data_IF_453461879805
#
_entry.id   IF_453461879805
#
_cell.length_a   1.000
_cell.length_b   1.000
_cell.length_c   1.000
_cell.angle_alpha   90.00
_cell.angle_beta   90.00
_cell.angle_gamma   90.00
#
_symmetry.space_group_name_H-M   'P 1'
#
loop_
_entity.id
_entity.type
_entity.pdbx_description
1 polymer ?
#
# COMPACT_ATOMS: atom_id res chain seq x y z
N UNK A 1 -2.01 13.54 -12.15
CA UNK A 1 -2.48 13.66 -13.69
C UNK A 1 -2.28 14.81 -14.03
N UNK A 2 -1.69 14.96 -15.45
CA UNK A 2 -1.12 15.87 -16.54
C UNK A 2 -2.54 16.42 -17.43
N UNK A 3 -2.59 17.71 -17.52
CA UNK A 3 -3.38 18.07 -18.63
C UNK A 3 -3.58 17.41 -20.04
N UNK A 4 -2.82 16.50 -19.87
CA UNK A 4 -2.43 16.11 -21.34
C UNK A 4 -3.53 14.83 -21.23
N UNK A 5 -3.17 14.04 -19.82
CA UNK A 5 -3.39 13.13 -19.76
C UNK A 5 -5.02 13.36 -19.25
N UNK A 6 -5.53 14.35 -18.42
CA UNK A 6 -6.81 15.08 -18.45
C UNK A 6 -7.74 14.95 -19.75
N UNK A 7 -7.11 15.84 -20.40
CA UNK A 7 -7.69 15.74 -21.88
C UNK A 7 -7.93 14.68 -22.89
N UNK A 8 -6.60 13.56 -22.81
CA UNK A 8 -7.38 12.29 -23.49
C UNK A 8 -8.31 11.83 -22.39
N UNK A 9 -8.58 11.53 -21.29
CA UNK A 9 -9.85 10.74 -20.30
C UNK A 9 -11.00 11.63 -20.38
N UNK A 10 -11.09 12.92 -20.91
CA UNK A 10 -12.38 13.49 -21.19
C UNK A 10 -12.66 12.97 -22.43
N UNK A 11 -12.07 12.57 -23.43
CA UNK A 11 -12.43 12.08 -24.47
C UNK A 11 -13.57 10.51 -24.34
N UNK A 12 -13.43 10.18 -23.41
CA UNK A 12 -14.03 9.11 -23.03
C UNK A 12 -15.46 8.96 -22.89
N UNK A 13 -16.35 9.21 -23.62
CA UNK A 13 -17.92 9.85 -23.66
C UNK A 13 -18.70 8.52 -22.94
N UNK A 14 -18.49 7.41 -23.52
CA UNK A 14 -19.26 6.56 -23.44
C UNK A 14 -19.13 5.61 -22.12
N UNK A 15 -19.59 5.82 -21.45
CA UNK A 15 -19.39 5.35 -20.06
C UNK A 15 -20.48 5.09 -19.60
N UNK A 16 -20.90 3.54 -18.69
CA UNK A 16 -21.88 3.28 -18.32
C UNK A 16 -21.73 3.24 -16.89
N UNK A 17 -22.97 3.96 -16.15
CA UNK A 17 -22.72 4.16 -14.65
C UNK A 17 -23.35 2.65 -14.55
N UNK A 18 -22.72 2.53 -12.81
CA UNK A 18 -23.14 1.28 -12.24
C UNK A 18 -24.58 1.36 -11.78
N UNK A 19 -25.30 2.44 -11.61
CA UNK A 19 -26.16 3.01 -11.01
C UNK A 19 -27.39 2.78 -12.17
N UNK A 20 -26.90 3.04 -13.64
CA UNK A 20 -27.94 2.67 -13.93
C UNK A 20 -28.62 1.18 -14.81
N UNK A 21 -26.98 0.23 -14.51
CA UNK A 21 -27.33 -1.11 -15.10
C UNK A 21 -26.54 -2.34 -14.22
N UNK A 22 -26.17 -1.72 -13.29
CA UNK A 22 -25.11 -2.43 -12.04
C UNK A 22 -23.98 -3.44 -12.44
N UNK A 23 -23.37 -4.64 -12.12
CA UNK A 23 -22.64 -5.44 -12.70
C UNK A 23 -22.23 -5.84 -13.93
N UNK A 24 -20.93 -5.70 -14.40
CA UNK A 24 -21.52 -6.75 -15.36
C UNK A 24 -21.42 -7.96 -14.85
N UNK A 25 -22.43 -8.96 -15.80
CA UNK A 25 -22.95 -10.65 -14.98
C UNK A 25 -21.96 -11.76 -16.21
N UNK A 26 -21.88 -11.31 -17.45
CA UNK A 26 -21.71 -12.09 -18.79
C UNK A 26 -21.52 -10.82 -20.01
N UNK A 27 -20.28 -11.72 -21.24
CA UNK A 27 -19.87 -10.79 -21.54
C UNK A 27 -20.86 -12.26 -23.12
N UNK A 28 -21.16 -12.12 -24.02
CA UNK A 28 -21.48 -12.43 -24.99
C UNK A 28 -21.04 -12.11 -26.80
N UNK A 29 -20.78 -12.82 -27.57
CA UNK A 29 -20.98 -12.12 -29.22
C UNK A 29 -22.18 -11.02 -29.04
N UNK A 30 -21.90 -9.53 -29.41
CA UNK A 30 -22.97 -8.59 -29.69
C UNK A 30 -23.58 -8.06 -28.71
N UNK A 31 -23.05 -8.54 -27.13
CA UNK A 31 -24.04 -7.53 -25.60
C UNK A 31 -23.32 -8.31 -24.97
N UNK A 32 -23.26 -6.84 -23.69
CA UNK A 32 -22.99 -7.22 -22.26
C UNK A 32 -24.20 -7.40 -21.56
N UNK A 33 -24.03 -8.41 -21.04
CA UNK A 33 -25.26 -8.75 -19.66
C UNK A 33 -24.66 -7.40 -18.27
N UNK A 34 -25.86 -6.99 -17.92
CA UNK A 34 -25.66 -6.64 -16.43
C UNK A 34 -26.78 -6.68 -15.23
N UNK A 35 -26.59 -6.64 -14.22
CA UNK A 35 -27.63 -6.96 -13.35
C UNK A 35 -29.31 -6.62 -13.77
N UNK A 36 -29.16 -5.54 -14.03
CA UNK A 36 -29.72 -4.07 -14.16
C UNK A 36 -30.81 -4.33 -15.91
N UNK A 37 -30.07 -4.69 -16.85
CA UNK A 37 -30.30 -4.58 -18.25
C UNK A 37 -29.19 -5.37 -19.07
N UNK A 38 -28.96 -5.59 -20.45
CA UNK A 38 -28.25 -5.46 -21.56
C UNK A 38 -27.43 -4.47 -22.19
N UNK A 39 -26.37 -4.36 -22.85
CA UNK A 39 -25.83 -3.33 -23.90
C UNK A 39 -25.56 -3.87 -25.18
N UNK A 40 -25.73 -3.71 -26.04
CA UNK A 40 -25.67 -3.96 -27.68
C UNK A 40 -24.29 -3.35 -27.64
N UNK A 41 -23.23 -4.62 -28.30
CA UNK A 41 -21.71 -4.19 -28.76
C UNK A 41 -21.43 -4.51 -30.31
N UNK A 42 -21.42 -3.79 -31.25
CA UNK A 42 -21.33 -3.93 -32.62
C UNK A 42 -19.76 -4.16 -32.67
N UNK A 43 -19.80 -5.15 -33.87
CA UNK A 43 -18.33 -5.45 -34.30
C UNK A 43 -17.19 -6.90 -33.15
N UNK A 44 -16.18 -7.07 -33.38
CA UNK A 44 -15.32 -7.82 -32.61
C UNK A 44 -14.45 -6.77 -31.08
N UNK A 45 -15.21 -6.67 -30.39
CA UNK A 45 -14.38 -5.85 -29.50
C UNK A 45 -13.24 -6.85 -28.20
N UNK A 46 -12.54 -5.49 -27.68
CA UNK A 46 -11.84 -6.16 -26.81
C UNK A 46 -12.13 -6.34 -25.28
N UNK A 47 -12.55 -7.01 -24.91
CA UNK A 47 -12.77 -6.79 -23.41
C UNK A 47 -11.46 -7.10 -22.44
N UNK A 48 -11.38 -6.13 -21.84
CA UNK A 48 -10.60 -5.79 -20.69
C UNK A 48 -11.34 -6.35 -19.28
N UNK A 49 -11.00 -7.25 -18.68
CA UNK A 49 -11.60 -7.12 -17.18
C UNK A 49 -10.29 -6.63 -16.12
N UNK A 50 -11.01 -5.49 -15.88
CA UNK A 50 -10.01 -4.57 -14.84
C UNK A 50 -9.96 -5.09 -13.47
N UNK A 51 -11.48 -5.68 -13.12
CA UNK A 51 -11.81 -5.51 -11.69
C UNK A 51 -10.93 -7.05 -11.04
N UNK A 52 -10.15 -7.35 -11.54
CA UNK A 52 -9.57 -8.03 -10.54
C UNK A 52 -8.88 -7.41 -9.28
N UNK A 53 -8.74 -8.64 -8.24
CA UNK A 53 -8.25 -7.84 -7.19
C UNK A 53 -6.63 -8.11 -7.19
N UNK A 54 -5.88 -7.40 -8.08
CA UNK A 54 -4.80 -7.77 -7.97
C UNK A 54 -4.05 -7.60 -6.57
N UNK A 55 -4.65 -6.78 -5.33
CA UNK A 55 -4.00 -6.84 -4.22
C UNK A 55 -4.67 -7.36 -3.48
N UNK A 56 -5.36 -8.95 -3.57
CA UNK A 56 -5.97 -9.70 -2.95
C UNK A 56 -5.29 -9.52 -1.52
N UNK A 57 -5.94 -9.58 -0.32
CA UNK A 57 -5.09 -10.08 0.90
C UNK A 57 -5.00 -11.41 1.11
N UNK A 58 -3.19 -11.76 1.43
CA UNK A 58 -2.99 -13.06 1.91
C UNK A 58 -2.33 -12.66 3.48
N UNK A 59 -2.19 -14.21 4.20
CA UNK A 59 -1.46 -14.38 4.79
C UNK A 59 0.11 -13.70 4.85
N UNK A 60 0.15 -12.51 5.54
CA UNK A 60 1.02 -12.41 5.98
C UNK A 60 2.57 -13.51 6.70
N UNK A 61 3.54 -13.47 5.54
CA UNK A 61 4.74 -14.53 5.84
C UNK A 61 5.97 -13.84 5.95
N UNK A 62 7.13 -14.02 6.42
CA UNK A 62 8.45 -13.78 6.52
C UNK A 62 8.59 -13.17 4.82
N UNK A 63 9.33 -12.38 4.53
CA UNK A 63 9.63 -11.69 3.04
C UNK A 63 10.92 -12.67 2.51
N UNK A 64 11.92 -13.31 3.40
CA UNK A 64 12.92 -13.98 3.19
C UNK A 64 13.23 -15.46 3.94
N UNK A 65 12.93 -16.64 3.21
CA UNK A 65 12.86 -18.02 3.73
C UNK A 65 13.80 -19.02 2.69
N UNK A 66 14.55 -19.09 3.36
CA UNK A 66 15.72 -19.52 2.19
C UNK A 66 16.31 -19.32 1.17
N UNK A 67 15.72 -19.92 0.06
CA UNK A 67 15.94 -19.37 -1.22
C UNK A 67 14.94 -19.09 -1.81
N UNK A 68 13.67 -18.63 -0.79
CA UNK A 68 12.59 -18.10 -1.44
C UNK A 68 12.95 -17.00 -0.87
N UNK A 69 12.31 -15.75 -1.85
CA UNK A 69 11.82 -14.26 -1.51
C UNK A 69 10.32 -14.65 -1.61
N UNK A 70 9.26 -14.55 -0.68
CA UNK A 70 7.89 -13.77 -0.84
C UNK A 70 7.66 -12.36 -1.05
N UNK A 71 7.42 -11.49 -2.17
CA UNK A 71 7.23 -10.06 -2.08
C UNK A 71 5.94 -9.94 -1.71
N UNK A 72 6.17 -8.46 -0.41
CA UNK A 72 5.07 -8.15 0.09
C UNK A 72 5.05 -7.46 0.28
N UNK A 73 3.87 -6.10 0.81
CA UNK A 73 4.06 -4.68 0.67
C UNK A 73 5.22 -4.26 1.94
N UNK A 74 5.87 -4.10 2.46
CA UNK A 74 6.77 -3.52 3.45
C UNK A 74 5.99 -1.88 4.01
N UNK A 75 5.49 -1.53 3.14
CA UNK A 75 5.05 0.26 3.66
C UNK A 75 3.56 0.10 2.70
N UNK A 76 2.89 0.68 3.57
CA UNK A 76 1.64 0.68 2.72
C UNK A 76 1.24 1.23 1.37
N UNK A 77 0.50 0.15 0.43
CA UNK A 77 0.01 0.70 -0.63
C UNK A 77 1.70 0.64 -1.54
N UNK A 78 2.46 0.39 -1.40
CA UNK A 78 3.88 0.48 -2.11
C UNK A 78 4.62 -0.79 -2.73
N UNK A 79 4.09 -1.35 -3.72
CA UNK A 79 4.08 -2.92 -3.98
C UNK A 79 5.63 -2.72 -4.76
N UNK A 80 5.92 -1.76 -5.69
CA UNK A 80 6.96 -1.02 -6.74
C UNK A 80 8.43 -1.09 -5.29
N UNK A 81 7.97 0.18 -4.62
CA UNK A 81 9.38 0.10 -3.68
C UNK A 81 9.59 -0.92 -2.83
N UNK A 82 8.38 -1.40 -2.41
CA UNK A 82 8.55 -2.85 -1.47
C UNK A 82 9.29 -3.64 -2.59
N UNK A 83 9.21 -4.06 -3.09
CA UNK A 83 10.21 -5.07 -4.52
C UNK A 83 11.39 -5.03 -4.08
N UNK A 84 11.30 -3.20 -4.29
CA UNK A 84 12.87 -2.48 -4.77
C UNK A 84 13.68 -2.58 -3.50
N UNK A 85 12.94 -2.26 -2.58
CA UNK A 85 13.83 -2.55 -1.21
C UNK A 85 13.90 -4.01 -0.75
N UNK A 86 13.03 -4.66 -1.01
CA UNK A 86 13.83 -5.97 -0.70
C UNK A 86 14.98 -6.50 -1.62
N UNK A 87 14.70 -6.29 -2.41
CA UNK A 87 16.02 -6.54 -3.52
C UNK A 87 16.99 -5.84 -2.90
N UNK A 88 17.29 -4.41 -2.18
CA UNK A 88 18.24 -4.09 -1.81
C UNK A 88 18.87 -4.76 -0.88
N UNK A 89 17.55 -4.83 0.28
CA UNK A 89 17.56 -6.12 1.86
C UNK A 89 19.17 -6.96 1.09
N UNK A 90 18.07 -7.66 0.38
CA UNK A 90 18.64 -8.91 -0.24
C UNK A 90 20.73 -8.73 -1.15
N UNK A 91 20.51 -7.76 -1.85
CA UNK A 91 22.16 -7.74 -2.15
C UNK A 91 22.98 -6.33 -0.54
N UNK A 92 22.75 -6.53 0.44
CA UNK A 92 23.15 -6.65 1.46
C UNK A 92 23.39 -7.54 2.53
N UNK A 93 23.37 -8.69 1.77
CA UNK A 93 23.28 -10.18 2.81
C UNK A 93 22.58 -10.13 4.22
N UNK A 94 23.36 -11.00 4.84
CA UNK A 94 22.71 -11.77 5.98
C UNK A 94 22.20 -12.59 6.04
N UNK A 95 21.53 -13.07 7.31
CA UNK A 95 20.61 -13.69 7.36
C UNK A 95 19.28 -13.50 7.21
N UNK A 96 18.22 -14.93 7.09
CA UNK A 96 17.17 -14.40 6.90
C UNK A 96 16.33 -13.43 7.80
N UNK A 97 17.05 -13.58 9.24
CA UNK A 97 16.39 -13.47 10.51
C UNK A 97 16.39 -11.69 10.74
N UNK A 98 17.94 -11.07 10.08
CA UNK A 98 18.06 -9.82 9.84
C UNK A 98 17.38 -8.89 8.91
N UNK A 99 17.06 -9.69 7.86
CA UNK A 99 16.94 -9.33 6.81
C UNK A 99 14.87 -8.73 6.94
N UNK A 100 14.34 -9.72 7.72
CA UNK A 100 12.77 -10.12 8.24
C UNK A 100 13.07 -9.18 8.98
N UNK A 101 13.72 -8.64 9.98
CA UNK A 101 13.75 -7.66 10.78
C UNK A 101 13.45 -6.29 10.15
N UNK A 102 13.82 -6.32 9.07
CA UNK A 102 14.11 -4.28 8.42
C UNK A 102 12.55 -4.81 6.93
N UNK A 103 12.15 -5.80 6.61
CA UNK A 103 10.97 -6.08 5.57
C UNK A 103 9.94 -6.62 5.90
N UNK A 104 9.49 -6.29 7.28
CA UNK A 104 8.27 -6.86 8.01
C UNK A 104 7.20 -6.18 7.15
N UNK A 105 6.19 -7.17 7.09
CA UNK A 105 5.12 -7.19 5.77
C UNK A 105 4.14 -5.96 6.62
N UNK A 106 3.32 -5.19 5.32
CA UNK A 106 2.82 -3.90 5.71
C UNK A 106 1.51 -4.53 4.76
N UNK A 107 0.39 -5.05 5.14
CA UNK A 107 -0.66 -5.62 4.43
C UNK A 107 -1.38 -4.54 3.37
N UNK A 108 -2.02 -4.52 2.48
CA UNK A 108 -3.00 -3.80 2.33
C UNK A 108 -4.32 -4.11 2.84
N UNK A 109 -4.60 -2.33 2.82
CA UNK A 109 -5.82 -2.61 3.70
C UNK A 109 -6.96 -2.49 2.78
N UNK A 110 -8.01 -3.79 3.21
CA UNK A 110 -9.38 -4.38 3.01
C UNK A 110 -10.86 -3.73 3.84
N UNK A 111 -10.55 -3.28 5.19
CA UNK A 111 -11.31 -2.73 5.48
C UNK A 111 -11.08 -1.37 6.21
N UNK A 112 -11.82 -0.50 6.94
CA UNK A 112 -11.31 0.56 7.41
C UNK A 112 -10.63 1.05 8.44
N UNK A 113 -10.28 -0.27 9.81
CA UNK A 113 -9.54 -0.61 10.69
C UNK A 113 -8.22 -1.06 10.26
N UNK A 114 -7.94 -1.80 8.88
CA UNK A 114 -6.88 -2.12 8.43
C UNK A 114 -6.10 -0.90 7.63
N UNK A 115 -6.59 0.28 7.56
CA UNK A 115 -6.16 1.54 7.18
C UNK A 115 -4.94 1.89 8.15
N UNK A 116 -5.76 1.64 9.76
CA UNK A 116 -4.83 2.17 11.09
C UNK A 116 -2.72 1.68 11.11
N UNK A 117 -3.98 0.01 10.67
CA UNK A 117 -3.32 -1.20 10.94
C UNK A 117 -1.80 -1.14 10.37
N UNK A 118 -1.94 -0.96 9.05
CA UNK A 118 -1.41 -0.55 8.06
C UNK A 118 -0.43 0.44 8.07
N UNK A 119 -0.63 1.43 8.34
CA UNK A 119 0.08 2.62 9.06
C UNK A 119 0.47 2.22 10.18
N UNK A 120 0.35 1.40 10.81
CA UNK A 120 1.19 1.43 12.37
C UNK A 120 2.36 0.50 12.04
N UNK A 121 2.04 -0.56 10.98
CA UNK A 121 3.20 -1.52 10.44
C UNK A 121 4.20 -0.86 9.80
N UNK A 122 3.63 0.76 8.57
CA UNK A 122 4.86 1.06 8.47
C UNK A 122 5.45 2.04 9.16
N UNK A 123 4.96 2.50 10.32
CA UNK A 123 5.57 3.52 11.29
C UNK A 123 6.69 2.69 11.86
N UNK A 124 6.30 1.48 12.48
CA UNK A 124 7.10 0.51 12.85
C UNK A 124 8.09 -0.04 11.90
N UNK A 125 7.96 -0.38 11.04
CA UNK A 125 9.41 -0.39 9.89
C UNK A 125 10.15 0.97 9.74
N UNK A 126 9.48 1.79 9.57
CA UNK A 126 9.93 3.31 9.26
C UNK A 126 10.84 3.73 10.37
N UNK A 127 10.42 2.94 11.63
CA UNK A 127 11.75 3.32 12.90
C UNK A 127 12.96 2.65 13.35
N UNK A 128 12.73 1.07 12.70
CA UNK A 128 13.54 0.33 12.40
C UNK A 128 14.49 0.81 11.28
N UNK A 129 13.89 1.62 10.35
CA UNK A 129 15.18 2.36 8.76
C UNK A 129 15.50 3.01 9.48
N UNK A 130 15.01 4.16 10.27
CA UNK A 130 15.57 5.32 10.87
C UNK A 130 16.80 4.92 11.72
N UNK A 131 17.33 3.97 11.82
CA UNK A 131 18.59 3.69 12.67
C UNK A 131 19.37 3.25 11.88
N UNK A 132 19.40 2.84 11.13
CA UNK A 132 20.02 2.38 9.89
C UNK A 132 20.49 3.25 8.61
N UNK A 133 21.82 3.89 8.87
CA UNK A 133 22.09 4.93 7.94
C UNK A 133 22.22 4.63 6.34
N UNK A 134 22.51 3.20 5.83
CA UNK A 134 22.89 2.73 4.61
C UNK A 134 20.95 2.82 4.43
N UNK A 135 20.32 2.47 4.94
CA UNK A 135 18.38 2.54 4.57
C UNK A 135 18.39 4.12 4.66
N UNK A 136 18.51 4.55 5.49
CA UNK A 136 18.47 5.96 4.97
C UNK A 136 19.05 6.54 3.88
N UNK A 137 20.34 6.32 3.35
CA UNK A 137 20.53 6.75 2.49
C UNK A 137 20.07 6.06 1.40
N UNK A 138 19.81 4.91 0.78
CA UNK A 138 19.48 4.33 0.04
C UNK A 138 17.65 4.55 -0.21
N UNK A 139 17.07 5.05 0.36
CA UNK A 139 15.97 5.70 0.51
C UNK A 139 15.54 7.15 0.06
N UNK A 140 16.69 8.13 0.41
CA UNK A 140 16.39 9.68 0.04
C UNK A 140 17.40 9.32 -1.92
N UNK A 141 17.99 8.16 -2.08
CA UNK A 141 18.40 7.98 -3.84
C UNK A 141 17.24 6.98 -4.33
N UNK A 142 16.52 6.46 -3.48
CA UNK A 142 15.43 5.83 -4.50
C UNK A 142 14.15 6.66 -5.20
N UNK A 143 14.22 6.78 -6.29
CA UNK A 143 13.04 7.62 -7.20
C UNK A 143 11.79 6.82 -6.73
N UNK A 144 11.69 5.75 -6.02
CA UNK A 144 10.45 4.83 -5.99
C UNK A 144 9.69 5.23 -4.33
N UNK A 145 11.07 5.78 -3.66
CA UNK A 145 10.25 6.74 -2.22
C UNK A 145 9.59 7.80 -2.40
N UNK A 146 9.13 8.22 -3.46
CA UNK A 146 8.41 9.53 -3.56
C UNK A 146 7.10 9.43 -2.79
N UNK A 147 6.54 8.41 -2.41
CA UNK A 147 5.19 7.90 -2.02
C UNK A 147 5.68 8.48 0.15
N UNK A 148 6.72 7.75 0.57
CA UNK A 148 6.94 7.05 1.38
C UNK A 148 7.99 8.52 1.98
N UNK A 149 9.22 9.28 1.14
CA UNK A 149 9.48 10.52 0.88
C UNK A 149 9.18 11.83 0.64
N UNK A 150 8.34 11.92 0.35
CA UNK A 150 7.19 13.01 -0.34
C UNK A 150 6.13 13.65 0.38
N UNK A 151 5.58 13.43 1.91
CA UNK A 151 5.40 14.04 2.49
C UNK A 151 6.07 14.94 3.05
N UNK A 152 7.31 15.90 2.66
CA UNK A 152 7.81 16.70 3.25
C UNK A 152 9.81 16.22 2.91
N UNK A 153 10.14 16.86 1.99
CA UNK A 153 11.95 17.29 2.56
C UNK A 153 12.90 16.09 1.75
N UNK A 154 13.72 16.01 0.94
CA UNK A 154 14.66 15.49 0.65
C UNK A 154 15.83 15.61 2.18
N UNK A 155 16.49 14.94 2.48
CA UNK A 155 17.28 15.12 4.11
C UNK A 155 18.23 16.01 3.83
N UNK A 156 18.58 17.06 4.68
CA UNK A 156 19.53 17.67 4.73
C UNK A 156 21.08 17.12 4.25
N UNK A 157 21.90 17.52 3.26
CA UNK A 157 23.04 17.06 3.56
C UNK A 157 23.94 16.59 4.90
N UNK A 158 24.94 15.79 4.90
CA UNK A 158 25.26 15.57 6.56
C UNK A 158 26.26 16.75 7.44
N UNK A 159 25.40 16.70 8.58
CA UNK A 159 25.60 18.07 9.44
C UNK A 159 24.60 17.83 10.31
N UNK A 160 24.64 18.93 10.94
CA UNK A 160 23.62 19.15 12.43
C UNK A 160 22.02 19.41 12.17
N UNK A 161 21.88 20.16 10.84
CA UNK A 161 20.51 20.03 10.35
C UNK A 161 19.86 18.75 10.00
N UNK A 162 20.79 17.64 9.58
CA UNK A 162 20.11 16.84 9.17
C UNK A 162 20.56 16.19 10.34
N UNK A 163 21.23 15.93 10.93
CA UNK A 163 20.79 15.33 12.82
C UNK A 163 19.41 15.54 13.35
N UNK A 164 19.42 16.68 13.27
CA UNK A 164 18.57 17.54 13.61
C UNK A 164 16.92 17.11 13.23
N UNK A 165 17.25 16.93 11.66
CA UNK A 165 15.41 16.64 11.17
C UNK A 165 15.33 14.66 11.35
N UNK A 166 16.46 13.63 11.31
CA UNK A 166 16.12 12.68 11.56
C UNK A 166 15.81 12.25 13.16
N UNK A 167 16.26 13.29 13.53
CA UNK A 167 15.66 13.24 15.08
C UNK A 167 14.10 13.31 15.47
N UNK A 168 13.52 14.59 14.63
CA UNK A 168 12.43 15.14 14.47
C UNK A 168 11.35 13.95 14.29
N UNK A 169 12.01 13.41 12.82
CA UNK A 169 11.11 12.27 12.58
C UNK A 169 11.31 10.97 13.46
N UNK A 170 12.19 10.56 13.92
CA UNK A 170 12.14 9.35 14.95
C UNK A 170 11.32 10.07 16.13
N UNK A 171 10.82 11.52 16.93
CA UNK A 171 10.11 11.87 17.71
C UNK A 171 8.91 11.57 17.42
N UNK A 172 8.13 11.85 15.92
CA UNK A 172 7.20 11.42 15.69
C UNK A 172 6.89 10.45 15.34
N UNK A 173 7.63 9.78 15.13
CA UNK A 173 7.75 7.92 15.01
C UNK A 173 7.14 7.30 16.68
N UNK A 174 7.75 7.79 17.77
CA UNK A 174 7.94 7.62 18.75
C UNK A 174 6.30 7.89 19.48
N UNK A 175 5.74 8.65 18.83
CA UNK A 175 4.40 9.48 19.53
C UNK A 175 3.51 9.29 18.53
N UNK A 176 3.42 8.85 17.36
CA UNK A 176 2.59 7.96 16.93
C UNK A 176 2.25 6.68 16.82
N UNK A 177 3.07 5.79 17.02
CA UNK A 177 3.11 4.52 17.11
C UNK A 177 2.20 3.79 18.33
N UNK A 178 2.62 4.33 19.27
CA UNK A 178 1.66 4.56 20.32
C UNK A 178 0.16 4.98 20.26
N UNK A 179 -0.56 5.82 19.86
CA UNK A 179 -1.45 6.65 19.52
C UNK A 179 -2.84 5.53 18.51
N UNK A 180 -1.69 5.00 17.55
CA UNK A 180 -2.25 4.68 16.35
C UNK A 180 -2.67 3.21 16.73
N UNK A 181 -1.78 2.42 17.82
CA UNK A 181 -1.82 0.76 18.78
C UNK A 181 -3.45 1.43 19.60
N UNK A 182 -3.54 2.58 20.20
CA UNK A 182 -4.47 3.13 20.97
C UNK A 182 -6.06 3.18 20.16
N UNK A 183 -5.68 3.81 19.16
CA UNK A 183 -7.15 3.55 17.93
C UNK A 183 -7.34 2.49 17.87
N UNK A 184 -6.66 1.51 17.58
CA UNK A 184 -6.38 0.16 17.10
C UNK A 184 -7.65 -0.68 18.35
N UNK A 185 -7.14 -0.45 19.77
CA UNK A 185 -7.64 -0.92 20.54
C UNK A 185 -9.30 -0.30 21.41
N UNK A 186 -9.35 0.87 21.18
CA UNK A 186 -10.13 1.43 20.66
C UNK A 186 -11.38 0.88 19.86
N UNK A 187 -11.11 0.64 18.97
CA UNK A 187 -11.85 0.51 17.54
C UNK A 187 -12.67 -1.23 17.93
N UNK A 188 -11.57 -2.06 18.45
CA UNK A 188 -11.75 -3.40 18.82
C UNK A 188 -13.17 -3.75 19.69
N UNK A 189 -12.53 -2.50 20.84
CA UNK A 189 -13.57 -2.47 22.35
C UNK A 189 -14.51 -2.06 21.72
N UNK A 190 -14.66 -1.20 20.81
CA UNK A 190 -16.12 -0.66 20.37
C UNK A 190 -16.74 -1.70 19.41
N UNK A 191 -16.14 -2.55 18.57
CA UNK A 191 -17.24 -3.45 18.22
C UNK A 191 -17.63 -4.67 19.34
N UNK A 192 -16.70 -5.24 20.06
CA UNK A 192 -16.72 -6.04 20.98
C UNK A 192 -18.10 -5.58 22.00
N UNK A 193 -18.15 -4.25 22.06
CA UNK A 193 -19.22 -3.76 23.01
C UNK A 193 -21.00 -4.05 22.06
N UNK A 194 -20.60 -3.41 20.75
CA UNK A 194 -21.99 -3.24 19.90
C UNK A 194 -22.34 -4.96 19.74
N UNK A 195 -21.24 -5.86 19.98
CA UNK A 195 -21.61 -7.22 19.56
C UNK A 195 -22.17 -7.80 20.87
N UNK A 196 -21.98 -7.66 21.83
CA UNK A 196 -23.02 -7.59 23.33
C UNK A 196 -24.02 -7.27 23.51
N UNK A 197 -23.67 -5.56 22.80
CA UNK A 197 -25.47 -5.16 23.75
C UNK A 197 -26.84 -5.96 22.15
N UNK A 198 -26.68 -6.85 21.40
CA UNK A 198 -27.38 -7.02 20.13
C UNK A 198 -27.64 -7.92 20.36
N UNK A 199 -28.15 -8.87 21.63
CA UNK A 199 -28.90 -9.96 21.75
C UNK A 199 -29.95 -10.07 23.32
#
# INVERSE_FOLDING_TARGET
>A
MTRAELAQLQRVHDVTSYEALGRVQALRPGVIEFENGVREVSGDPLYIDCSANGLERRESIPVFNNQRITLQSVLLCQHVYSAAFIAHIEARGGSDAEKNAVTRPAPHPEAEIDFVRTWLDTFRNDRIWAEDPEIVEWRQRSRLAGLTTNVGTPLPPAGPERDAALAQYTQFLDAVIPKAEEMIEVAENSRLGAAVSGQ
#
